data_IF_461543344923
#
_entry.id   IF_461543344923
#
_cell.length_a   1.000
_cell.length_b   1.000
_cell.length_c   1.000
_cell.angle_alpha   90.00
_cell.angle_beta   90.00
_cell.angle_gamma   90.00
#
_symmetry.space_group_name_H-M   'P 1'
#
loop_
_entity.id
_entity.type
_entity.pdbx_description
1 polymer ?
#
# COMPACT_ATOMS: atom_id res chain seq x y z
N UNK A 1 -38.94 -30.95 -2.48
CA UNK A 1 -38.27 -31.13 -0.51
C UNK A 1 -36.25 -30.40 -0.63
N UNK A 2 -37.57 -29.46 -0.98
CA UNK A 2 -35.85 -28.42 -1.03
C UNK A 2 -36.34 -26.87 -0.18
N UNK A 3 -37.72 -26.58 0.36
CA UNK A 3 -37.66 -25.23 0.84
C UNK A 3 -37.24 -24.95 2.36
N UNK A 4 -37.49 -26.46 3.01
CA UNK A 4 -36.88 -26.18 4.54
C UNK A 4 -36.11 -25.52 5.13
N UNK A 5 -34.53 -25.77 4.31
CA UNK A 5 -33.48 -25.85 4.72
C UNK A 5 -32.76 -24.52 4.73
N UNK A 6 -33.90 -23.56 4.05
CA UNK A 6 -33.36 -21.67 3.74
C UNK A 6 -34.14 -21.26 4.82
N UNK A 7 -35.04 -21.56 5.36
CA UNK A 7 -35.74 -21.07 6.50
C UNK A 7 -35.14 -21.31 7.85
N UNK A 8 -34.54 -22.31 7.80
CA UNK A 8 -33.70 -22.90 9.25
C UNK A 8 -32.61 -21.77 8.98
N UNK A 9 -31.82 -21.56 8.31
CA UNK A 9 -31.08 -20.69 8.42
C UNK A 9 -31.12 -19.25 8.37
N UNK A 10 -32.25 -18.42 7.71
CA UNK A 10 -32.72 -17.60 7.65
C UNK A 10 -33.10 -16.82 9.60
N UNK A 11 -33.59 -18.29 10.28
CA UNK A 11 -33.77 -18.10 11.65
C UNK A 11 -32.85 -18.01 12.26
N UNK A 12 -31.93 -18.79 12.26
CA UNK A 12 -30.61 -18.77 13.09
C UNK A 12 -29.58 -17.48 12.83
N UNK A 13 -29.74 -16.84 11.71
CA UNK A 13 -29.37 -15.55 11.43
C UNK A 13 -29.92 -14.58 12.15
N UNK A 14 -31.01 -14.26 12.65
CA UNK A 14 -32.25 -13.62 12.45
C UNK A 14 -31.55 -13.87 14.49
N UNK A 15 -31.64 -14.83 14.78
CA UNK A 15 -31.89 -14.83 16.57
C UNK A 15 -30.59 -14.52 16.80
N UNK A 16 -29.32 -14.88 15.85
CA UNK A 16 -28.36 -14.55 16.28
C UNK A 16 -27.70 -13.00 16.46
N UNK A 17 -28.74 -12.12 15.61
CA UNK A 17 -28.78 -10.86 15.05
C UNK A 17 -29.83 -10.05 16.27
N UNK A 18 -30.57 -10.78 16.88
CA UNK A 18 -31.41 -10.23 18.12
C UNK A 18 -31.00 -10.44 19.42
N UNK A 19 -30.48 -11.69 19.60
CA UNK A 19 -29.67 -11.90 20.55
C UNK A 19 -28.32 -11.53 20.72
N UNK A 20 -27.55 -9.93 20.57
CA UNK A 20 -26.50 -9.87 20.77
C UNK A 20 -26.31 -10.36 22.40
N UNK A 21 -25.27 -11.34 22.62
CA UNK A 21 -24.56 -11.58 23.67
C UNK A 21 -23.68 -10.56 24.44
N UNK A 22 -23.85 -9.89 25.78
CA UNK A 22 -23.35 -9.03 26.56
C UNK A 22 -21.89 -9.24 25.51
N UNK A 23 -21.50 -7.86 25.75
CA UNK A 23 -19.84 -7.98 24.46
C UNK A 23 -18.88 -9.07 25.44
N UNK A 24 -18.38 -9.82 24.68
CA UNK A 24 -17.50 -11.13 25.23
C UNK A 24 -16.19 -9.93 26.56
N UNK A 25 -15.75 -11.34 27.16
CA UNK A 25 -14.93 -10.38 28.47
C UNK A 25 -13.66 -10.11 27.23
N UNK A 26 -13.74 -10.50 26.31
CA UNK A 26 -12.08 -9.98 24.84
C UNK A 26 -12.61 -9.37 24.31
N UNK A 27 -14.02 -8.56 23.84
CA UNK A 27 -14.36 -7.16 23.41
C UNK A 27 -14.11 -6.41 24.37
N UNK A 28 -14.68 -6.78 25.87
CA UNK A 28 -14.29 -5.70 26.50
C UNK A 28 -12.62 -5.21 27.37
N UNK A 29 -11.76 -6.35 27.00
CA UNK A 29 -10.52 -6.18 27.56
C UNK A 29 -9.95 -5.54 25.91
N UNK A 30 -10.28 -5.57 25.02
CA UNK A 30 -10.01 -5.11 23.64
C UNK A 30 -10.06 -3.63 23.51
N UNK A 31 -11.37 -3.04 24.20
CA UNK A 31 -11.85 -1.70 24.41
C UNK A 31 -11.11 -0.97 25.96
N UNK A 32 -10.46 -2.03 26.60
CA UNK A 32 -10.19 -1.21 28.05
C UNK A 32 -8.70 -1.54 27.54
N UNK A 33 -7.87 -2.19 26.62
CA UNK A 33 -6.76 -2.43 26.14
C UNK A 33 -6.35 -1.20 24.80
N UNK A 34 -7.37 -0.48 23.94
CA UNK A 34 -7.80 0.29 23.23
C UNK A 34 -7.40 1.86 24.40
N UNK A 35 -8.40 2.11 25.27
CA UNK A 35 -8.63 3.38 26.36
C UNK A 35 -6.82 3.00 26.95
N UNK A 36 -6.29 1.86 27.25
CA UNK A 36 -4.96 2.38 28.00
C UNK A 36 -3.77 2.08 27.33
N UNK A 37 -4.32 2.13 25.49
CA UNK A 37 -3.05 2.47 24.07
C UNK A 37 -3.31 3.85 23.84
N UNK A 38 -4.15 4.66 24.10
CA UNK A 38 -4.56 5.86 24.00
C UNK A 38 -3.78 6.78 25.14
N UNK A 39 -3.56 6.42 26.24
CA UNK A 39 -2.79 6.47 27.28
C UNK A 39 -1.46 6.02 28.08
N UNK A 40 -0.97 5.33 26.77
CA UNK A 40 0.51 4.98 26.58
C UNK A 40 1.60 5.58 26.47
N UNK A 41 2.48 6.12 26.88
CA UNK A 41 3.15 7.28 25.95
C UNK A 41 3.54 7.04 24.90
N UNK A 42 4.17 7.77 23.63
CA UNK A 42 4.25 7.79 22.33
C UNK A 42 4.62 7.16 22.01
N UNK A 43 4.10 6.38 20.93
CA UNK A 43 3.69 4.77 20.23
C UNK A 43 5.30 5.03 19.66
N UNK A 44 6.76 3.64 20.28
CA UNK A 44 7.91 4.19 19.89
C UNK A 44 7.64 2.96 18.99
N UNK A 45 9.20 3.29 18.83
CA UNK A 45 10.11 2.39 17.59
C UNK A 45 9.61 0.77 18.85
N UNK A 46 8.93 -0.35 18.03
CA UNK A 46 9.09 -2.04 18.92
C UNK A 46 10.30 -1.96 19.28
N UNK A 47 10.44 -2.22 20.92
CA UNK A 47 10.86 -2.82 21.24
C UNK A 47 11.67 -4.37 21.35
N UNK A 48 10.60 -5.32 21.19
CA UNK A 48 10.54 -6.43 20.70
C UNK A 48 11.44 -6.90 19.69
N UNK A 49 12.58 -8.19 20.16
CA UNK A 49 13.32 -8.08 19.33
C UNK A 49 12.97 -8.70 18.02
N UNK A 50 11.82 -9.86 18.03
CA UNK A 50 10.75 -10.65 16.71
C UNK A 50 10.44 -9.34 15.96
N UNK A 51 9.70 -8.36 16.60
CA UNK A 51 9.48 -7.41 15.92
C UNK A 51 10.23 -6.27 15.12
N UNK A 52 11.19 -5.83 15.93
CA UNK A 52 12.53 -5.43 15.50
C UNK A 52 13.50 -6.26 13.84
N UNK A 53 13.44 -7.42 14.52
CA UNK A 53 13.64 -7.97 12.94
C UNK A 53 13.06 -8.70 11.55
N UNK A 54 11.75 -8.80 11.68
CA UNK A 54 10.58 -8.82 11.13
C UNK A 54 10.70 -7.18 10.67
N UNK A 55 10.65 -6.41 11.05
CA UNK A 55 10.66 -5.06 10.75
C UNK A 55 11.83 -4.54 9.91
N UNK A 56 13.45 -5.09 10.16
CA UNK A 56 14.63 -4.63 9.54
C UNK A 56 14.69 -5.24 8.24
N UNK A 57 14.33 -6.61 8.01
CA UNK A 57 14.36 -7.19 7.05
C UNK A 57 13.08 -6.70 5.79
N UNK A 58 11.94 -6.65 6.54
CA UNK A 58 11.00 -6.00 5.69
C UNK A 58 11.44 -4.40 4.90
N UNK A 59 11.90 -3.74 5.87
CA UNK A 59 12.42 -2.19 5.49
C UNK A 59 13.65 -2.68 4.08
N UNK A 60 14.24 -3.56 5.06
CA UNK A 60 15.69 -4.07 3.90
C UNK A 60 15.72 -4.59 2.81
N UNK A 61 14.66 -5.53 2.29
CA UNK A 61 14.22 -5.53 1.43
C UNK A 61 13.81 -4.71 0.29
N UNK A 62 12.73 -3.51 0.43
CA UNK A 62 11.65 -2.60 0.27
C UNK A 62 12.72 -1.50 -0.57
N UNK A 63 14.01 -1.13 0.59
CA UNK A 63 14.99 -0.07 0.06
C UNK A 63 16.31 -1.20 -0.72
N UNK A 64 16.25 -2.15 -0.15
CA UNK A 64 17.43 -3.09 -1.58
C UNK A 64 16.66 -2.96 -2.81
N UNK A 65 15.74 -3.49 -3.08
CA UNK A 65 14.96 -3.24 -4.66
C UNK A 65 14.88 -1.91 -4.73
N UNK A 66 14.29 -1.12 -4.01
CA UNK A 66 14.26 0.53 -4.59
C UNK A 66 15.86 1.04 -5.35
N UNK A 67 17.27 0.26 -4.49
CA UNK A 67 18.52 0.65 -4.85
C UNK A 67 18.67 0.10 -6.01
N UNK A 68 18.85 -1.13 -6.09
CA UNK A 68 18.47 -2.19 -7.56
C UNK A 68 17.82 -1.41 -8.82
N UNK A 69 16.79 -1.11 -8.46
CA UNK A 69 15.98 -0.62 -9.48
C UNK A 69 16.52 0.82 -10.03
N UNK A 70 17.30 1.71 -8.72
CA UNK A 70 17.93 2.91 -9.32
C UNK A 70 18.97 2.63 -10.03
N UNK A 71 19.56 1.96 -9.53
CA UNK A 71 20.97 1.35 -10.64
C UNK A 71 21.24 1.06 -12.29
N UNK A 72 19.13 0.11 -12.13
CA UNK A 72 19.50 -0.41 -13.42
C UNK A 72 18.65 0.75 -14.17
N UNK A 73 17.72 1.68 -13.61
CA UNK A 73 17.80 3.28 -14.50
C UNK A 73 18.63 4.00 -14.92
N UNK A 74 19.75 3.98 -13.54
CA UNK A 74 20.92 4.89 -14.01
C UNK A 74 21.45 4.17 -15.47
N UNK A 75 21.81 3.16 -15.03
CA UNK A 75 22.43 2.29 -16.27
C UNK A 75 21.68 2.47 -17.57
N UNK A 76 20.47 2.12 -17.58
CA UNK A 76 19.59 2.30 -18.85
C UNK A 76 19.27 4.23 -19.30
N UNK A 77 19.81 4.67 -18.55
CA UNK A 77 19.37 6.47 -18.78
C UNK A 77 19.73 6.71 -20.29
N UNK A 78 18.72 7.80 -21.07
CA UNK A 78 19.39 7.55 -22.11
C UNK A 78 19.10 9.45 -21.81
N UNK A 79 20.30 9.96 -22.38
CA UNK A 79 20.28 11.42 -22.57
C UNK A 79 19.15 12.14 -22.85
N UNK A 80 18.73 13.00 -22.80
CA UNK A 80 17.57 13.71 -23.34
C UNK A 80 16.18 13.30 -23.07
N UNK A 81 15.81 12.17 -22.01
CA UNK A 81 14.49 11.42 -21.72
C UNK A 81 14.44 11.95 -20.30
N UNK A 82 12.67 13.16 -20.39
CA UNK A 82 12.65 13.11 -19.11
C UNK A 82 11.83 12.05 -18.33
N UNK A 83 11.41 11.07 -18.70
CA UNK A 83 11.02 9.74 -18.17
C UNK A 83 12.09 9.12 -16.96
N UNK A 84 13.37 8.73 -17.72
CA UNK A 84 14.41 8.13 -16.88
C UNK A 84 14.85 9.00 -15.60
N UNK A 85 14.42 10.53 -15.76
CA UNK A 85 14.69 11.31 -14.26
C UNK A 85 13.89 11.36 -13.86
N UNK A 86 12.42 11.26 -13.95
CA UNK A 86 11.05 11.04 -13.08
C UNK A 86 11.57 10.12 -12.41
N UNK A 87 11.26 8.77 -12.89
CA UNK A 87 11.54 7.51 -12.54
C UNK A 87 12.65 7.71 -11.48
N UNK A 88 13.98 8.13 -11.87
CA UNK A 88 15.18 7.98 -10.52
C UNK A 88 14.78 8.71 -9.46
N UNK A 89 14.13 9.89 -9.65
CA UNK A 89 13.76 10.90 -8.47
C UNK A 89 12.20 10.22 -7.51
N UNK A 90 11.49 9.45 -8.27
CA UNK A 90 10.52 8.89 -7.62
C UNK A 90 11.43 7.57 -6.21
N UNK A 91 12.46 7.01 -7.17
CA UNK A 91 12.80 5.59 -6.57
C UNK A 91 13.53 6.51 -5.33
N UNK A 92 14.44 7.45 -5.43
CA UNK A 92 15.46 8.00 -4.52
C UNK A 92 14.30 8.38 -3.28
N UNK A 93 13.34 9.06 -3.77
CA UNK A 93 12.27 9.87 -2.46
C UNK A 93 11.72 8.48 -1.80
N UNK A 94 11.00 7.22 -2.28
CA UNK A 94 10.53 6.49 -1.90
C UNK A 94 11.31 5.46 -0.84
N UNK A 95 13.04 5.87 -1.09
CA UNK A 95 13.91 5.14 -0.82
C UNK A 95 14.55 5.83 0.77
N UNK A 96 14.41 6.68 0.74
CA UNK A 96 14.63 7.83 1.80
C UNK A 96 13.16 7.18 2.97
N UNK A 97 12.09 6.92 2.31
CA UNK A 97 11.30 6.54 3.64
C UNK A 97 11.58 5.25 4.43
N UNK A 98 12.52 4.53 3.61
CA UNK A 98 12.77 3.29 4.48
C UNK A 98 14.09 3.23 5.58
N UNK A 99 14.43 4.61 5.50
CA UNK A 99 15.52 4.63 6.52
C UNK A 99 14.81 5.10 7.98
N UNK A 100 13.69 5.26 8.40
CA UNK A 100 12.81 5.45 9.73
C UNK A 100 13.83 4.63 10.59
N UNK A 101 13.41 3.41 10.32
CA UNK A 101 14.00 2.18 11.47
C UNK A 101 15.05 2.09 11.93
N UNK A 102 16.13 3.44 11.70
CA UNK A 102 17.05 3.33 12.26
C UNK A 102 17.02 4.70 13.52
N UNK A 103 16.25 4.97 13.51
CA UNK A 103 16.01 5.56 14.36
C UNK A 103 15.36 5.27 15.73
N UNK A 104 15.98 6.45 16.69
CA UNK A 104 15.02 6.09 18.43
C UNK A 104 14.16 7.11 18.88
N UNK A 105 13.45 7.13 19.96
CA UNK A 105 12.58 8.10 20.64
C UNK A 105 13.75 9.22 21.16
N UNK A 106 13.78 9.99 20.92
CA UNK A 106 12.89 10.87 21.14
C UNK A 106 12.49 11.13 19.14
N UNK A 107 13.68 11.59 18.76
CA UNK A 107 13.44 11.84 16.68
C UNK A 107 12.33 10.85 16.36
N UNK A 108 12.53 9.57 16.79
CA UNK A 108 11.55 8.59 15.82
C UNK A 108 10.18 9.03 15.02
N UNK A 109 9.09 9.82 15.85
CA UNK A 109 7.67 10.29 15.37
C UNK A 109 8.41 11.09 14.08
N UNK A 110 9.30 12.21 14.28
CA UNK A 110 9.50 13.07 13.34
C UNK A 110 10.51 13.00 12.57
N UNK A 111 10.99 12.01 12.56
CA UNK A 111 11.52 11.38 11.45
C UNK A 111 11.23 10.53 10.65
N UNK A 112 10.34 9.78 11.15
CA UNK A 112 9.05 9.15 10.40
C UNK A 112 7.91 9.82 9.47
N UNK A 113 7.87 10.27 10.15
CA UNK A 113 6.74 11.58 9.56
C UNK A 113 7.26 12.92 8.62
N UNK A 114 8.30 12.86 8.28
CA UNK A 114 9.50 13.79 7.44
C UNK A 114 9.31 12.68 6.12
N UNK A 115 9.74 11.75 6.53
CA UNK A 115 10.04 11.05 5.49
C UNK A 115 8.74 10.08 4.70
N UNK A 116 7.77 9.90 5.58
CA UNK A 116 6.64 9.71 4.88
C UNK A 116 5.82 10.67 3.73
N UNK A 117 6.35 11.80 4.05
CA UNK A 117 6.13 13.14 3.26
C UNK A 117 6.77 12.76 1.89
N UNK A 118 8.01 12.35 1.76
CA UNK A 118 8.86 12.21 0.64
C UNK A 118 8.29 10.67 0.09
N UNK A 119 8.04 10.00 1.01
CA UNK A 119 7.21 8.46 0.47
C UNK A 119 5.68 8.70 -0.28
N UNK A 120 5.09 9.86 0.05
CA UNK A 120 3.87 10.41 -0.58
C UNK A 120 3.85 11.20 -1.92
N UNK A 121 4.99 12.32 -1.74
CA UNK A 121 5.55 12.86 -2.80
C UNK A 121 6.40 11.38 -4.13
N UNK A 122 6.68 10.50 -3.61
CA UNK A 122 6.86 9.60 -4.25
C UNK A 122 5.67 8.62 -5.11
N UNK A 123 5.09 8.52 -4.59
CA UNK A 123 3.60 7.86 -4.82
C UNK A 123 2.87 8.90 -5.87
N UNK A 124 3.03 10.07 -5.81
CA UNK A 124 2.65 11.05 -6.42
C UNK A 124 3.53 10.93 -7.84
N UNK A 125 4.51 11.15 -7.68
CA UNK A 125 5.51 11.04 -8.71
C UNK A 125 5.17 9.89 -9.89
N UNK A 126 5.06 8.87 -9.21
CA UNK A 126 4.96 7.24 -9.56
C UNK A 126 3.88 7.50 -10.84
N UNK A 127 2.37 8.19 -10.12
CA UNK A 127 1.08 8.35 -11.18
C UNK A 127 1.08 8.87 -12.50
N UNK A 128 2.10 10.00 -12.02
CA UNK A 128 2.23 10.66 -12.86
C UNK A 128 2.96 10.29 -13.70
N UNK A 129 3.99 9.62 -13.65
CA UNK A 129 4.51 8.83 -14.04
C UNK A 129 4.00 8.06 -15.30
N UNK A 130 3.20 7.04 -14.42
CA UNK A 130 2.26 6.16 -14.76
C UNK A 130 1.26 6.89 -16.33
N UNK A 131 0.86 7.69 -15.60
CA UNK A 131 -0.23 8.92 -16.59
C UNK A 131 0.67 9.27 -17.65
N UNK A 132 1.57 9.20 -17.59
CA UNK A 132 2.52 9.90 -18.87
C UNK A 132 2.96 8.69 -19.89
N UNK A 133 3.13 7.33 -19.31
CA UNK A 133 3.27 6.14 -19.87
C UNK A 133 1.77 5.78 -20.87
N UNK A 134 0.99 5.93 -19.90
CA UNK A 134 -0.61 5.86 -20.99
C UNK A 134 -1.23 6.94 -21.67
N UNK A 135 -0.95 8.27 -21.58
CA UNK A 135 -1.40 9.37 -21.99
C UNK A 135 -1.41 8.94 -23.97
N UNK A 136 -0.73 8.32 -24.38
CA UNK A 136 -0.77 8.69 -25.63
C UNK A 136 -2.16 7.58 -26.07
N UNK A 137 -2.44 6.69 -24.99
CA UNK A 137 -3.30 5.84 -25.59
C UNK A 137 -4.78 6.58 -25.35
N UNK A 138 -5.15 7.56 -24.41
CA UNK A 138 -5.84 7.93 -23.80
C UNK A 138 -6.89 8.89 -24.54
N UNK A 139 -8.13 9.15 -24.40
CA UNK A 139 -8.67 10.23 -24.72
C UNK A 139 -8.98 11.24 -23.83
N UNK A 140 -9.00 12.82 -24.30
CA UNK A 140 -8.57 13.99 -23.68
C UNK A 140 -9.12 14.21 -22.16
N UNK A 141 -10.76 13.29 -22.40
CA UNK A 141 -11.60 13.14 -21.24
C UNK A 141 -10.83 12.32 -20.31
N UNK A 142 -10.67 10.97 -20.54
CA UNK A 142 -10.06 10.20 -19.86
C UNK A 142 -8.57 10.74 -18.95
N UNK A 143 -7.71 10.94 -19.14
CA UNK A 143 -6.58 11.81 -19.48
C UNK A 143 -7.01 13.20 -18.10
N UNK A 144 -7.87 13.59 -18.69
CA UNK A 144 -8.23 14.87 -17.16
C UNK A 144 -8.61 14.26 -16.19
N UNK A 145 -9.23 13.22 -16.68
CA UNK A 145 -10.23 12.54 -15.68
C UNK A 145 -8.83 11.44 -14.66
N UNK A 146 -8.00 10.71 -15.04
CA UNK A 146 -7.07 9.93 -14.43
C UNK A 146 -6.27 10.90 -13.33
N UNK A 147 -5.49 12.42 -14.10
CA UNK A 147 -5.00 12.96 -13.15
C UNK A 147 -5.55 14.00 -12.41
N UNK A 148 -7.03 13.83 -12.81
CA UNK A 148 -7.90 14.91 -11.74
C UNK A 148 -7.97 14.00 -10.42
N UNK A 149 -7.95 12.90 -10.48
CA UNK A 149 -8.38 12.07 -9.67
C UNK A 149 -7.22 11.94 -8.55
N UNK A 150 -5.80 11.94 -9.34
CA UNK A 150 -4.71 11.85 -8.68
C UNK A 150 -4.75 13.09 -7.83
N UNK A 151 -5.14 14.43 -8.37
CA UNK A 151 -4.73 15.96 -7.55
C UNK A 151 -5.71 15.79 -6.21
N UNK A 152 -7.07 14.99 -6.44
CA UNK A 152 -7.83 14.78 -5.36
C UNK A 152 -7.61 14.17 -4.52
N UNK A 153 -7.08 13.19 -4.36
CA UNK A 153 -6.68 12.23 -3.18
C UNK A 153 -5.49 13.58 -2.80
N UNK A 154 -4.85 14.31 -2.71
CA UNK A 154 -3.88 15.03 -2.21
C UNK A 154 -3.88 15.46 -0.58
N UNK A 155 -5.46 15.98 -0.55
CA UNK A 155 -5.63 16.10 0.85
C UNK A 155 -5.93 14.90 1.78
N UNK A 156 -5.76 13.62 1.23
CA UNK A 156 -6.05 12.52 2.30
C UNK A 156 -4.67 12.36 2.43
N UNK A 157 -3.54 12.29 1.63
CA UNK A 157 -2.18 12.43 2.13
C UNK A 157 -1.65 13.52 3.19
N UNK A 158 -2.35 14.51 2.72
CA UNK A 158 -1.83 15.57 4.38
C UNK A 158 -2.58 14.99 5.66
N UNK A 159 -3.89 14.50 5.38
CA UNK A 159 -4.46 14.14 6.90
C UNK A 159 -4.06 13.05 7.43
N UNK A 160 -3.38 12.44 6.51
CA UNK A 160 -2.64 10.98 6.60
C UNK A 160 -1.33 11.21 7.47
N UNK A 161 -0.64 12.06 6.80
CA UNK A 161 0.56 12.47 7.28
C UNK A 161 0.37 13.03 8.63
N UNK A 162 -0.31 13.60 8.97
CA UNK A 162 -0.52 14.46 10.18
C UNK A 162 -1.08 13.20 11.36
N UNK A 163 -1.95 12.64 11.00
CA UNK A 163 -2.34 11.39 11.62
C UNK A 163 -1.42 10.30 11.95
N UNK A 164 0.00 9.91 11.42
CA UNK A 164 1.41 9.65 11.48
C UNK A 164 2.01 10.40 12.65
N UNK A 165 2.14 11.54 12.38
CA UNK A 165 2.69 12.45 13.31
C UNK A 165 2.22 12.34 14.62
N UNK A 166 1.07 12.90 14.53
CA UNK A 166 0.18 12.86 16.04
C UNK A 166 0.03 11.58 17.26
N UNK A 167 0.30 10.13 15.85
CA UNK A 167 0.03 9.24 16.60
C UNK A 167 1.56 8.86 17.11
N UNK A 168 2.68 8.68 16.73
CA UNK A 168 4.12 8.84 17.12
C UNK A 168 4.47 9.27 17.94
N UNK A 169 3.84 10.83 17.99
CA UNK A 169 4.27 11.83 18.78
C UNK A 169 3.63 12.19 19.98
N UNK A 170 2.72 11.23 20.13
CA UNK A 170 1.42 11.18 20.81
C UNK A 170 0.95 12.90 21.43
N UNK A 171 0.47 13.95 19.99
CA UNK A 171 0.63 14.91 20.00
C UNK A 171 -1.12 15.53 19.73
N UNK A 172 -1.69 15.25 20.49
CA UNK A 172 -3.68 14.46 20.78
C UNK A 172 -3.80 13.90 19.11
N UNK A 173 -5.67 13.46 19.25
CA UNK A 173 -5.81 13.11 18.09
C UNK A 173 -5.46 11.75 17.72
N UNK A 174 -4.61 10.93 18.44
CA UNK A 174 -4.71 9.53 17.99
C UNK A 174 -4.80 8.71 17.06
N UNK A 175 -6.53 8.40 17.41
CA UNK A 175 -7.59 7.52 17.07
C UNK A 175 -7.81 8.49 15.89
N UNK A 176 -7.62 9.23 15.20
CA UNK A 176 -7.65 9.62 13.91
C UNK A 176 -6.74 8.38 12.95
N UNK A 177 -5.41 8.34 13.31
CA UNK A 177 -4.65 7.46 13.10
C UNK A 177 -5.13 5.78 12.31
N UNK A 178 -5.91 5.64 13.72
CA UNK A 178 -6.44 4.33 13.56
C UNK A 178 -7.97 4.10 12.41
N UNK A 179 -8.38 5.22 12.48
CA UNK A 179 -9.45 5.23 12.06
C UNK A 179 -9.31 5.22 10.14
N UNK A 180 -8.27 6.07 9.79
CA UNK A 180 -7.99 6.50 8.68
C UNK A 180 -7.27 5.45 8.01
N UNK A 181 -6.22 4.75 8.54
CA UNK A 181 -5.81 3.50 7.75
C UNK A 181 -6.22 2.23 7.19
N UNK A 182 -7.21 2.00 7.76
CA UNK A 182 -8.05 0.49 6.77
C UNK A 182 -8.74 1.61 5.59
N UNK A 183 -8.61 2.88 5.03
CA UNK A 183 -8.82 3.57 3.97
C UNK A 183 -7.22 3.71 3.09
N UNK A 184 -6.41 3.34 3.32
CA UNK A 184 -5.38 3.62 2.86
C UNK A 184 -4.97 2.97 1.25
N UNK A 185 -5.72 1.97 1.38
CA UNK A 185 -5.37 0.63 0.25
C UNK A 185 -6.34 1.54 -0.91
N UNK A 186 -7.07 2.45 -0.32
CA UNK A 186 -8.51 3.10 -1.24
C UNK A 186 -7.87 4.14 -2.27
N UNK A 187 -7.35 4.85 -1.28
CA UNK A 187 -6.85 5.89 -1.69
C UNK A 187 -5.07 6.07 -2.85
N UNK A 188 -4.65 4.31 -2.00
CA UNK A 188 -3.79 4.30 -3.29
C UNK A 188 -3.19 3.64 -3.81
N UNK A 189 -4.02 2.37 -3.89
CA UNK A 189 -3.88 1.60 -5.47
C UNK A 189 -4.67 1.82 -6.47
N UNK A 190 -6.17 2.77 -6.63
CA UNK A 190 -6.72 2.27 -7.50
C UNK A 190 -6.19 2.72 -9.07
N UNK A 191 -5.02 3.90 -8.99
CA UNK A 191 -4.61 4.11 -10.35
C UNK A 191 -4.03 3.24 -11.25
N UNK A 192 -2.73 2.05 -10.11
CA UNK A 192 -1.69 1.64 -10.59
C UNK A 192 -2.62 0.39 -11.06
N UNK A 193 -3.95 0.01 -10.63
CA UNK A 193 -4.67 -1.26 -11.23
C UNK A 193 -5.46 -0.62 -12.83
N UNK A 194 -6.00 0.51 -12.51
CA UNK A 194 -6.19 1.40 -13.94
C UNK A 194 -5.26 1.28 -14.88
N UNK A 195 -3.90 1.66 -14.65
CA UNK A 195 -2.89 1.85 -15.81
C UNK A 195 -2.47 0.52 -16.27
N UNK A 196 -2.63 -0.84 -14.98
CA UNK A 196 -2.74 -1.99 -15.97
C UNK A 196 -3.35 -2.50 -16.74
N UNK A 197 -4.93 -2.50 -16.28
CA UNK A 197 -5.90 -2.90 -16.74
C UNK A 197 -5.87 -2.19 -18.25
N UNK A 198 -5.75 -0.86 -18.39
CA UNK A 198 -5.79 -0.16 -19.40
C UNK A 198 -4.78 -0.24 -20.29
N UNK A 199 -3.60 -0.93 -19.74
CA UNK A 199 -2.28 -1.59 -21.02
C UNK A 199 -2.61 -2.53 -21.46
N UNK A 200 -3.24 -3.42 -20.97
CA UNK A 200 -3.24 -4.85 -21.18
C UNK A 200 -5.17 -5.03 -22.63
N UNK A 201 -5.47 -4.02 -22.15
CA UNK A 201 -6.85 -3.61 -22.73
C UNK A 201 -6.59 -3.23 -24.00
N UNK A 202 -5.47 -2.14 -24.32
CA UNK A 202 -4.77 -1.62 -25.54
C UNK A 202 -3.91 -2.85 -25.75
N UNK A 203 -3.27 -3.49 -25.66
CA UNK A 203 -2.28 -4.64 -26.30
C UNK A 203 -3.44 -5.70 -26.82
N UNK A 204 -4.21 -6.04 -25.88
CA UNK A 204 -5.32 -6.79 -26.63
C UNK A 204 -6.05 -6.22 -27.55
N UNK A 205 -6.54 -5.09 -27.76
CA UNK A 205 -7.21 -4.68 -28.70
C UNK A 205 -6.40 -4.18 -30.53
N UNK A 206 -5.34 -3.42 -29.86
CA UNK A 206 -4.65 -2.32 -31.16
C UNK A 206 -3.67 -3.33 -31.77
N UNK A 207 -2.95 -4.02 -30.83
CA UNK A 207 -1.83 -4.99 -31.27
C UNK A 207 -2.58 -6.27 -31.79
N UNK A 208 -3.60 -6.75 -31.17
CA UNK A 208 -4.38 -8.17 -32.24
C UNK A 208 -3.65 -9.47 -31.53
N UNK A 209 -2.28 -9.14 -30.37
CA UNK A 209 -1.69 -10.12 -29.53
C UNK A 209 -2.25 -10.68 -28.48
N UNK A 210 -2.47 -12.22 -28.55
CA UNK A 210 -2.96 -12.62 -27.22
C UNK A 210 -1.70 -12.61 -25.60
N UNK A 211 -2.22 -12.56 -24.64
CA UNK A 211 -1.53 -12.26 -23.81
C UNK A 211 -0.43 -13.25 -23.20
N UNK A 212 -0.86 -14.77 -23.64
CA UNK A 212 -0.02 -15.61 -24.26
C UNK A 212 1.46 -15.82 -25.24
N UNK A 213 0.46 -15.19 -25.96
CA UNK A 213 1.78 -15.15 -27.55
C UNK A 213 2.89 -13.62 -27.00
N UNK A 214 2.23 -12.75 -26.13
CA UNK A 214 2.91 -11.57 -25.21
C UNK A 214 4.50 -11.72 -25.04
N UNK A 215 3.91 -12.89 -23.70
CA UNK A 215 4.49 -13.35 -22.60
C UNK A 215 5.76 -14.39 -23.50
N UNK A 216 5.26 -15.24 -24.29
CA UNK A 216 6.45 -15.90 -25.42
C UNK A 216 7.36 -15.14 -26.38
N UNK A 217 6.66 -14.20 -26.65
CA UNK A 217 7.71 -13.04 -27.41
C UNK A 217 8.39 -12.36 -26.47
N UNK A 218 8.03 -11.59 -25.37
CA UNK A 218 9.04 -11.03 -24.04
C UNK A 218 8.61 -11.59 -23.47
N UNK A 219 9.74 -13.06 -22.42
CA UNK A 219 9.07 -13.45 -20.85
C UNK A 219 9.42 -12.52 -19.68
N UNK A 220 9.83 -11.30 -20.39
CA UNK A 220 9.95 -10.20 -19.19
C UNK A 220 8.41 -9.54 -18.76
N UNK A 221 7.97 -9.91 -19.98
CA UNK A 221 6.67 -9.04 -19.51
C UNK A 221 5.55 -10.38 -18.93
N UNK A 222 5.92 -11.44 -19.13
CA UNK A 222 5.14 -12.11 -18.36
C UNK A 222 5.69 -12.13 -17.01
N UNK A 223 7.11 -11.93 -15.97
CA UNK A 223 7.67 -12.42 -14.73
C UNK A 223 6.82 -10.50 -14.56
N UNK A 224 7.32 -9.35 -15.08
CA UNK A 224 5.81 -8.48 -14.57
C UNK A 224 4.67 -8.76 -14.21
N UNK A 225 3.73 -9.26 -15.14
CA UNK A 225 2.51 -9.42 -15.10
C UNK A 225 2.74 -10.01 -13.35
N UNK A 226 3.15 -11.70 -13.74
CA UNK A 226 3.53 -12.03 -12.45
C UNK A 226 3.44 -11.33 -11.16
N UNK A 227 4.58 -10.82 -11.03
CA UNK A 227 4.44 -9.68 -10.07
C UNK A 227 3.76 -8.87 -9.71
N UNK A 228 2.85 -8.09 -10.44
CA UNK A 228 1.66 -7.67 -10.39
C UNK A 228 0.15 -8.02 -9.83
N UNK A 229 0.25 -9.60 -9.97
CA UNK A 229 -0.70 -10.29 -9.55
C UNK A 229 -0.31 -10.78 -7.94
N UNK A 230 0.86 -11.07 -7.87
CA UNK A 230 1.00 -11.34 -6.39
C UNK A 230 1.00 -9.95 -5.45
N UNK A 231 1.38 -8.76 -6.21
CA UNK A 231 1.46 -8.07 -5.56
C UNK A 231 -0.41 -7.63 -5.40
N UNK A 232 -1.52 -7.79 -5.94
CA UNK A 232 -2.98 -8.35 -5.41
C UNK A 232 -3.12 -8.74 -4.23
N UNK A 233 -2.10 -10.11 -4.52
CA UNK A 233 -2.87 -11.15 -3.71
C UNK A 233 -2.15 -10.60 -2.06
N UNK A 234 -0.92 -9.86 -1.52
CA UNK A 234 -0.24 -8.97 -1.30
C UNK A 234 -1.15 -8.27 -0.35
N UNK A 235 -2.24 -6.70 -1.42
CA UNK A 235 -2.55 -6.07 -0.72
C UNK A 235 -4.08 -6.54 -0.12
N UNK A 236 -4.49 -8.10 -0.46
CA UNK A 236 -5.62 -8.29 -0.02
C UNK A 236 -5.21 -9.30 1.73
N UNK A 237 -3.91 -9.74 1.57
CA UNK A 237 -3.51 -9.69 2.85
C UNK A 237 -3.20 -8.89 3.72
N UNK A 238 -2.37 -7.85 3.54
CA UNK A 238 -2.89 -6.36 4.05
C UNK A 238 -4.00 -5.59 4.79
N UNK A 239 -4.59 -5.86 3.85
CA UNK A 239 -6.39 -5.74 4.12
C UNK A 239 -7.06 -6.06 5.29
N UNK A 240 -6.89 -7.49 5.16
CA UNK A 240 -7.67 -8.78 6.06
C UNK A 240 -6.68 -8.21 7.10
N UNK A 241 -5.65 -8.32 7.38
CA UNK A 241 -4.73 -8.23 8.55
C UNK A 241 -5.28 -6.71 8.95
N UNK A 242 -4.92 -5.51 8.25
CA UNK A 242 -5.51 -4.43 9.07
C UNK A 242 -6.98 -4.30 9.66
N UNK A 243 -7.61 -5.08 8.82
CA UNK A 243 -9.16 -5.10 9.25
C UNK A 243 -9.49 -6.09 10.26
N UNK A 244 -8.64 -7.10 10.86
CA UNK A 244 -8.46 -8.21 12.10
C UNK A 244 -8.81 -9.24 12.19
N UNK A 245 -9.06 -9.50 10.78
CA UNK A 245 -9.56 -10.85 10.48
C UNK A 245 -8.90 -11.83 10.33
N UNK A 246 -7.39 -11.60 9.98
CA UNK A 246 -6.31 -12.70 10.10
C UNK A 246 -5.97 -12.08 11.76
N UNK A 247 -5.56 -12.53 12.83
CA UNK A 247 -5.19 -11.71 13.94
C UNK A 247 -3.70 -12.76 14.03
N UNK A 248 -2.33 -11.93 13.17
CA UNK A 248 -1.04 -12.87 13.29
C UNK A 248 -0.77 -12.30 14.82
N UNK A 249 -0.88 -11.80 15.70
CA UNK A 249 -0.55 -11.81 16.91
C UNK A 249 0.85 -10.28 16.95
N UNK A 250 0.55 -9.97 15.90
CA UNK A 250 1.30 -8.95 15.68
C UNK A 250 1.32 -7.13 16.34
N UNK A 251 1.66 -6.50 16.88
CA UNK A 251 1.62 -5.12 17.45
C UNK A 251 0.82 -4.63 16.29
N UNK A 252 -0.03 -3.35 16.36
CA UNK A 252 -0.45 -2.87 15.45
C UNK A 252 0.40 -1.77 15.23
N UNK A 253 0.80 -1.17 14.12
CA UNK A 253 1.53 -0.95 12.97
C UNK A 253 3.03 -1.78 12.78
N UNK A 254 3.03 -3.11 12.48
CA UNK A 254 4.00 -3.60 11.84
C UNK A 254 3.24 -4.68 10.95
N UNK A 255 3.62 -3.64 9.27
CA UNK A 255 2.82 -4.02 8.64
C UNK A 255 3.97 -5.44 7.35
N UNK A 256 3.94 -6.36 7.63
CA UNK A 256 4.94 -6.94 6.79
C UNK A 256 4.54 -7.50 4.98
N UNK A 257 3.23 -7.40 5.24
CA UNK A 257 2.24 -7.62 3.64
C UNK A 257 2.60 -6.57 2.56
N UNK A 258 2.42 -5.12 3.35
CA UNK A 258 2.63 -3.99 2.33
C UNK A 258 4.35 -4.30 1.73
N UNK A 259 5.02 -4.32 2.61
CA UNK A 259 6.40 -4.21 2.12
C UNK A 259 7.07 -5.06 1.01
N UNK A 260 6.03 -6.72 1.05
CA UNK A 260 6.49 -7.98 0.23
C UNK A 260 5.50 -7.18 -0.93
N UNK A 261 4.22 -6.99 -1.13
CA UNK A 261 3.62 -6.37 -1.96
C UNK A 261 4.21 -4.97 -2.30
N UNK A 262 4.76 -3.64 -1.65
CA UNK A 262 6.05 -3.02 -2.86
C UNK A 262 7.30 -3.45 -3.58
N UNK A 263 7.62 -4.43 -2.73
CA UNK A 263 8.68 -5.47 -3.70
C UNK A 263 8.49 -6.24 -4.69
N UNK A 264 7.45 -6.52 -4.94
CA UNK A 264 6.56 -7.13 -6.16
C UNK A 264 6.29 -6.05 -7.02
N UNK A 265 5.71 -4.84 -6.65
CA UNK A 265 4.99 -3.91 -7.05
C UNK A 265 6.41 -3.45 -8.46
N UNK A 266 7.39 -2.88 -7.61
CA UNK A 266 9.16 -2.28 -7.74
C UNK A 266 9.03 -3.22 -8.72
N UNK A 267 9.52 -4.65 -8.43
CA UNK A 267 10.08 -5.32 -9.83
C UNK A 267 8.77 -5.72 -10.92
N UNK A 268 8.01 -5.12 -11.21
CA UNK A 268 6.99 -5.11 -12.22
C UNK A 268 7.62 -3.84 -13.30
N UNK A 269 8.27 -2.78 -12.68
CA UNK A 269 8.58 -1.63 -13.70
C UNK A 269 9.52 -1.72 -14.08
N UNK A 270 10.68 -2.84 -13.96
CA UNK A 270 11.80 -2.88 -14.88
C UNK A 270 11.73 -3.71 -16.15
N UNK A 271 10.59 -4.29 -16.76
CA UNK A 271 10.46 -4.70 -17.51
C UNK A 271 10.00 -3.94 -19.00
N UNK A 272 9.97 -2.79 -18.72
CA UNK A 272 9.94 -1.81 -19.95
C UNK A 272 10.79 -0.71 -19.80
#
# INVERSE_FOLDING_TARGET
MLIGSTRAILSRIIDHAIHRPSPSPTYRRLCYDWYNMSNTGPASRPTDPDALVLGAWGQGLMVGSLVVMAALTIANMRKGVLLHKLILAELILATLHGTWIFTTFPVYGWFLATTAILLFASWSLHNVIAWMKIRPFLSRRLSVFYIGTVCLVQPFWIVDTYSIFAFYNNVGATEIYLKIRPWEALFRDPWWLCTFCLLLYIINKIYNISFLELIRISPRVGVMLFSMFASLVFILLDILSVTGVMDLGLAAGIEPFWKVFFFSLSASMDFN
#
